data_IF_057114307128
#
_entry.id   IF_057114307128
#
_cell.length_a   1.000
_cell.length_b   1.000
_cell.length_c   1.000
_cell.angle_alpha   90.00
_cell.angle_beta   90.00
_cell.angle_gamma   90.00
#
_symmetry.space_group_name_H-M   'P 1'
#
loop_
_entity.id
_entity.type
_entity.pdbx_description
1 polymer ?
#
# COMPACT_ATOMS: atom_id res chain seq x y z
N UNK A 1 24.10 49.80 -8.85
CA UNK A 1 23.75 48.75 -9.36
C UNK A 1 24.09 47.32 -9.24
N UNK A 2 23.55 46.65 -8.48
CA UNK A 2 24.10 45.13 -7.78
C UNK A 2 23.95 44.33 -9.03
N UNK A 3 25.68 43.72 -9.06
CA UNK A 3 25.69 42.34 -9.84
C UNK A 3 24.87 41.56 -9.50
N UNK A 4 24.53 40.66 -10.67
CA UNK A 4 23.76 39.60 -10.84
C UNK A 4 24.12 38.37 -9.63
N UNK A 5 24.99 38.35 -9.46
CA UNK A 5 26.01 37.27 -8.78
C UNK A 5 25.95 37.25 -7.07
N UNK A 6 26.05 38.91 -6.90
CA UNK A 6 26.08 39.17 -5.36
C UNK A 6 24.00 39.69 -4.62
N UNK A 7 23.47 39.86 -5.87
CA UNK A 7 22.13 39.71 -5.23
C UNK A 7 21.17 38.09 -5.16
N UNK A 8 21.99 37.60 -6.26
CA UNK A 8 21.84 36.22 -5.85
C UNK A 8 22.46 35.44 -4.90
N UNK A 9 23.59 35.49 -4.31
CA UNK A 9 24.03 35.32 -2.91
C UNK A 9 23.04 35.98 -1.75
N UNK A 10 22.83 37.23 -2.16
CA UNK A 10 22.11 38.16 -0.91
C UNK A 10 20.80 37.20 -0.64
N UNK A 11 20.09 36.83 -1.96
CA UNK A 11 18.45 36.13 -1.52
C UNK A 11 18.75 34.94 -1.21
N UNK A 12 19.83 34.21 -1.80
CA UNK A 12 19.80 32.47 -1.34
C UNK A 12 20.46 32.72 0.65
N UNK A 13 21.21 33.74 0.90
CA UNK A 13 21.61 33.72 2.53
C UNK A 13 20.25 34.34 3.21
N UNK A 14 19.61 35.30 2.46
CA UNK A 14 18.80 35.60 3.38
C UNK A 14 17.05 34.63 3.54
N UNK A 15 17.43 33.46 2.53
CA UNK A 15 16.51 32.24 2.74
C UNK A 15 16.87 30.88 3.40
N UNK A 16 18.75 30.74 4.07
CA UNK A 16 18.94 29.89 4.55
C UNK A 16 19.07 30.70 5.74
N UNK A 17 19.38 31.82 6.20
CA UNK A 17 19.22 32.78 7.49
C UNK A 17 17.61 33.02 8.38
N UNK A 18 16.24 32.84 7.09
CA UNK A 18 15.21 33.24 7.98
C UNK A 18 14.26 31.88 7.30
N UNK A 19 14.99 30.72 7.23
CA UNK A 19 14.68 29.10 7.47
C UNK A 19 13.72 28.85 8.03
N UNK A 20 13.88 29.23 9.23
CA UNK A 20 12.86 28.51 10.58
C UNK A 20 11.70 30.00 11.01
N UNK A 21 12.10 30.74 10.18
CA UNK A 21 10.52 31.92 10.53
C UNK A 21 9.46 32.14 10.93
N UNK A 22 8.42 31.79 11.54
CA UNK A 22 6.94 31.90 11.08
C UNK A 22 6.16 32.32 10.59
N UNK A 23 5.40 31.68 9.97
CA UNK A 23 4.96 31.70 8.41
C UNK A 23 3.75 33.47 8.28
N UNK A 24 3.84 33.69 9.84
CA UNK A 24 2.99 34.94 10.00
C UNK A 24 4.43 36.16 9.39
N UNK A 25 5.20 36.21 9.73
CA UNK A 25 6.11 37.27 9.44
C UNK A 25 7.13 36.82 8.42
N UNK A 26 6.83 35.74 7.30
CA UNK A 26 7.64 36.07 6.00
C UNK A 26 7.26 36.38 4.72
N UNK A 27 5.93 36.92 4.77
CA UNK A 27 5.48 38.32 3.90
C UNK A 27 6.25 39.63 4.63
N UNK A 28 6.52 40.02 5.38
CA UNK A 28 7.28 41.36 6.18
C UNK A 28 8.57 41.28 5.85
N UNK A 29 9.26 40.05 6.37
CA UNK A 29 10.57 39.73 5.76
C UNK A 29 11.09 39.77 4.34
N UNK A 30 10.02 38.83 3.53
CA UNK A 30 10.50 39.34 1.73
C UNK A 30 10.05 40.68 1.59
N UNK A 31 9.28 41.63 1.78
CA UNK A 31 9.11 42.71 1.71
C UNK A 31 10.21 43.37 2.45
N UNK A 32 10.49 43.72 3.54
CA UNK A 32 11.69 44.48 3.66
C UNK A 32 13.13 44.18 2.61
N UNK A 33 13.34 42.63 2.50
CA UNK A 33 14.29 41.87 1.24
C UNK A 33 14.00 42.77 -0.18
N UNK A 34 12.75 42.58 -0.61
CA UNK A 34 12.80 43.30 -1.94
C UNK A 34 12.71 45.14 -1.73
N UNK A 35 12.27 45.40 -0.78
CA UNK A 35 12.52 47.26 -0.45
C UNK A 35 13.83 47.50 -0.18
N UNK A 36 14.82 46.78 0.36
CA UNK A 36 16.74 46.78 0.11
C UNK A 36 17.06 46.22 -1.16
N UNK A 37 16.55 45.54 -2.05
CA UNK A 37 17.09 45.39 -3.14
C UNK A 37 16.90 46.13 -4.04
N UNK A 38 15.52 47.19 -3.93
CA UNK A 38 14.72 48.33 -4.72
C UNK A 38 15.74 49.51 -4.77
N UNK A 39 16.40 49.65 -3.50
CA UNK A 39 17.04 50.41 -2.89
C UNK A 39 19.33 50.24 -3.60
N UNK A 40 18.77 49.35 -4.03
CA UNK A 40 20.42 49.05 -4.40
C UNK A 40 20.50 48.84 -6.00
N UNK A 41 19.07 49.35 -6.24
CA UNK A 41 19.12 49.13 -7.82
C UNK A 41 18.03 48.14 -8.41
N UNK A 42 17.80 47.03 -7.71
CA UNK A 42 17.02 45.99 -8.34
C UNK A 42 16.23 46.40 -8.77
N UNK A 43 15.41 45.88 -10.41
CA UNK A 43 14.40 46.05 -11.04
C UNK A 43 13.46 45.00 -11.07
N UNK A 44 11.98 45.30 -10.23
CA UNK A 44 10.72 43.87 -10.19
C UNK A 44 10.81 43.19 -11.32
N UNK A 45 11.10 43.39 -12.24
CA UNK A 45 11.06 42.41 -13.83
C UNK A 45 12.05 41.27 -13.76
N UNK A 46 13.40 41.82 -13.35
CA UNK A 46 14.60 40.68 -12.48
C UNK A 46 14.09 39.46 -11.51
N UNK A 47 13.16 39.80 -11.04
CA UNK A 47 12.75 38.15 -10.35
C UNK A 47 12.71 37.52 -11.19
N UNK A 48 11.62 37.81 -12.24
CA UNK A 48 10.89 36.51 -13.03
C UNK A 48 11.78 36.24 -14.15
N UNK A 49 13.07 37.05 -14.42
CA UNK A 49 13.72 36.35 -15.76
C UNK A 49 15.06 35.74 -15.04
N UNK A 50 15.15 36.01 -13.83
CA UNK A 50 16.86 35.51 -13.09
C UNK A 50 16.34 34.18 -12.14
N UNK A 51 17.24 32.95 -12.93
CA UNK A 51 16.74 31.40 -12.55
C UNK A 51 18.01 30.93 -11.10
N UNK A 52 17.41 30.81 -10.36
CA UNK A 52 18.84 29.89 -9.20
C UNK A 52 18.33 28.52 -9.04
N UNK A 53 18.76 27.98 -8.30
CA UNK A 53 18.67 26.47 -7.62
C UNK A 53 18.05 27.25 -6.08
N UNK A 54 17.05 26.10 -6.04
CA UNK A 54 15.92 26.92 -4.91
C UNK A 54 16.99 26.24 -3.83
N UNK A 55 17.50 27.07 -2.40
CA UNK A 55 18.48 26.41 -1.63
C UNK A 55 17.96 25.56 -0.70
N UNK A 56 16.53 25.67 -0.56
CA UNK A 56 16.14 24.19 0.53
C UNK A 56 15.89 23.33 -0.40
N UNK A 57 16.34 23.14 -1.49
CA UNK A 57 16.17 21.80 -2.29
C UNK A 57 17.26 20.96 -1.92
N UNK A 58 17.42 19.73 -1.20
CA UNK A 58 18.47 19.13 -0.84
C UNK A 58 18.66 18.00 -1.94
N UNK A 59 18.33 17.62 -3.16
CA UNK A 59 18.37 16.95 -4.74
C UNK A 59 19.26 17.06 -5.62
N UNK A 60 20.40 16.55 -5.40
CA UNK A 60 21.12 16.88 -6.59
C UNK A 60 20.22 16.60 -8.03
N UNK A 61 20.28 17.56 -8.65
CA UNK A 61 18.91 17.19 -9.93
C UNK A 61 18.07 18.34 -10.22
N UNK A 62 17.78 19.22 -9.10
CA UNK A 62 16.47 20.29 -9.08
C UNK A 62 17.01 21.06 -9.78
N UNK A 63 15.73 21.33 -11.03
CA UNK A 63 15.50 22.07 -12.22
C UNK A 63 15.53 23.97 -11.33
N UNK A 64 16.74 24.47 -12.02
CA UNK A 64 16.71 26.34 -11.69
C UNK A 64 14.90 26.40 -11.58
N UNK A 65 14.60 27.10 -10.72
CA UNK A 65 13.60 28.22 -10.79
C UNK A 65 13.77 29.54 -10.20
N UNK A 66 12.48 30.22 -10.83
CA UNK A 66 12.94 31.86 -11.02
C UNK A 66 13.19 32.18 -9.43
N UNK A 67 13.52 33.58 -9.00
CA UNK A 67 13.92 34.21 -7.84
C UNK A 67 12.39 34.50 -7.46
N UNK A 68 11.37 34.94 -8.08
CA UNK A 68 9.95 35.14 -8.03
C UNK A 68 9.50 34.00 -7.31
N UNK A 69 9.24 32.33 -8.54
CA UNK A 69 8.82 31.14 -7.22
C UNK A 69 9.14 30.69 -6.02
N UNK A 70 10.69 31.00 -6.08
CA UNK A 70 11.06 30.53 -4.35
C UNK A 70 11.22 31.72 -3.59
N UNK A 71 10.99 33.18 -3.52
CA UNK A 71 10.55 33.76 -2.55
C UNK A 71 8.42 33.25 -2.32
N UNK A 72 7.66 32.87 -3.17
CA UNK A 72 6.71 32.41 -3.28
C UNK A 72 6.73 31.19 -1.98
N UNK A 73 7.55 29.83 -2.66
CA UNK A 73 7.60 28.88 -1.94
C UNK A 73 8.20 29.19 -0.39
N UNK A 74 9.07 30.49 -0.50
CA UNK A 74 9.40 30.86 1.28
C UNK A 74 8.23 31.51 1.64
N UNK A 75 7.42 32.03 1.25
CA UNK A 75 6.26 32.84 2.14
C UNK A 75 5.74 31.33 1.85
N UNK A 76 4.95 30.79 1.26
CA UNK A 76 3.87 29.84 1.06
C UNK A 76 4.39 28.63 2.16
N UNK A 77 5.29 28.46 2.03
CA UNK A 77 6.18 27.36 3.19
C UNK A 77 6.25 25.70 2.72
N UNK A 78 5.67 25.88 1.78
CA UNK A 78 5.64 24.41 1.08
C UNK A 78 6.63 23.40 1.18
N UNK A 79 7.54 23.64 2.18
CA UNK A 79 8.45 22.76 2.19
C UNK A 79 8.22 22.21 3.75
N UNK A 80 7.85 22.92 4.48
CA UNK A 80 7.44 22.20 5.78
C UNK A 80 5.60 21.35 5.65
N UNK A 81 5.46 20.82 4.70
CA UNK A 81 5.06 19.48 4.95
C UNK A 81 5.50 18.82 5.61
N UNK A 82 5.52 18.39 6.50
CA UNK A 82 5.86 17.52 7.94
C UNK A 82 5.37 16.08 7.31
N UNK A 83 4.28 15.84 5.62
CA UNK A 83 4.26 14.85 5.20
C UNK A 83 5.19 13.93 4.73
N UNK A 84 6.65 14.51 4.63
CA UNK A 84 7.51 13.60 4.07
C UNK A 84 8.26 13.16 4.72
N UNK A 85 8.30 13.00 6.18
CA UNK A 85 8.84 12.56 7.51
C UNK A 85 7.93 11.42 7.97
N UNK A 86 6.72 11.65 7.81
CA UNK A 86 5.73 10.74 9.04
C UNK A 86 5.09 9.68 8.14
N UNK A 87 4.91 8.94 8.72
CA UNK A 87 4.61 7.12 8.25
C UNK A 87 2.98 7.57 8.18
N UNK A 88 2.75 7.23 6.55
CA UNK A 88 1.64 7.34 6.88
C UNK A 88 0.03 6.56 7.06
N UNK A 89 -1.27 7.21 7.65
CA UNK A 89 -1.55 8.16 6.99
C UNK A 89 -1.45 9.69 7.71
N UNK A 90 -1.18 10.71 7.40
CA UNK A 90 -1.05 12.19 7.62
C UNK A 90 -2.28 13.25 8.03
N UNK A 91 -2.70 12.68 9.42
CA UNK A 91 -3.91 13.79 9.46
C UNK A 91 -3.60 15.50 9.87
N UNK A 92 -4.29 16.23 8.81
CA UNK A 92 -3.81 17.64 9.36
C UNK A 92 -3.93 17.92 10.62
N UNK A 93 -3.77 19.36 11.54
CA UNK A 93 -4.46 19.46 12.60
C UNK A 93 -5.35 19.51 13.09
N UNK A 94 -6.44 20.46 12.08
CA UNK A 94 -7.89 20.59 11.86
C UNK A 94 -8.45 19.16 12.08
N UNK A 95 -7.98 18.11 11.16
CA UNK A 95 -8.69 17.01 11.01
C UNK A 95 -8.06 15.99 12.04
N UNK A 96 -7.13 16.23 12.47
CA UNK A 96 -6.74 15.59 14.12
C UNK A 96 -7.59 16.08 15.18
N UNK A 97 -7.98 17.12 15.10
CA UNK A 97 -9.11 18.05 16.24
C UNK A 97 -10.43 17.75 16.14
N UNK A 98 -11.14 17.37 14.61
CA UNK A 98 -12.23 17.00 14.07
C UNK A 98 -12.18 15.34 14.37
N UNK A 99 -10.85 14.49 14.15
CA UNK A 99 -11.27 13.02 14.56
C UNK A 99 -11.00 12.56 16.42
N UNK A 100 -10.10 13.88 16.73
CA UNK A 100 -9.89 13.30 18.29
C UNK A 100 -11.78 13.91 18.90
N UNK A 101 -12.15 14.92 18.60
CA UNK A 101 -13.73 15.00 18.53
C UNK A 101 -14.83 14.19 18.47
N UNK A 102 -14.18 13.45 17.12
CA UNK A 102 -14.75 12.35 16.40
C UNK A 102 -15.14 11.02 17.58
N UNK A 103 -13.42 11.20 17.97
CA UNK A 103 -12.84 9.59 19.00
C UNK A 103 -13.73 10.09 20.39
N UNK A 104 -13.56 10.99 20.80
CA UNK A 104 -14.14 11.42 22.05
C UNK A 104 -15.67 11.24 22.34
N UNK A 105 -16.45 11.69 20.87
CA UNK A 105 -18.20 11.53 20.78
C UNK A 105 -18.41 9.92 21.22
N UNK A 106 -17.43 9.09 20.52
CA UNK A 106 -17.22 7.83 20.07
C UNK A 106 -17.08 6.62 21.26
N UNK A 107 -15.93 7.34 22.20
CA UNK A 107 -15.53 6.88 23.15
C UNK A 107 -16.69 6.81 24.67
N UNK A 108 -17.31 8.29 24.21
CA UNK A 108 -18.83 8.37 25.27
C UNK A 108 -20.07 7.88 24.84
N UNK A 109 -19.54 7.62 23.91
CA UNK A 109 -20.91 6.30 23.62
C UNK A 109 -20.28 4.80 23.93
N UNK A 110 -18.92 4.48 24.49
CA UNK A 110 -18.92 3.13 24.50
C UNK A 110 -18.27 3.24 26.51
N UNK A 111 -18.87 2.96 27.39
CA UNK A 111 -18.85 2.63 28.97
C UNK A 111 -18.59 1.84 29.25
N UNK A 112 -18.22 1.85 30.30
CA UNK A 112 -17.39 0.56 30.56
C UNK A 112 -18.61 -0.18 32.49
N UNK A 113 -19.15 1.16 32.71
CA UNK A 113 -19.31 0.90 34.23
C UNK A 113 -21.13 0.97 33.75
N UNK A 114 -22.52 0.44 34.19
CA UNK A 114 -23.37 0.92 33.91
C UNK A 114 -23.69 1.58 35.24
N UNK A 115 -23.57 3.02 34.89
CA UNK A 115 -24.60 3.63 36.17
C UNK A 115 -26.28 3.26 36.70
N UNK A 116 -26.68 3.06 37.60
CA UNK A 116 -27.93 2.29 37.81
C UNK A 116 -28.58 3.13 37.70
N UNK A 117 -28.33 4.65 37.37
CA UNK A 117 -29.38 5.60 37.18
C UNK A 117 -29.50 5.72 35.57
N UNK A 118 -30.68 4.36 34.96
CA UNK A 118 -31.05 4.55 33.56
C UNK A 118 -31.50 6.00 32.55
N UNK A 119 -32.10 6.88 33.13
CA UNK A 119 -32.66 7.88 32.46
C UNK A 119 -32.05 9.01 31.70
N UNK A 120 -30.41 8.58 31.70
CA UNK A 120 -29.76 10.18 30.78
C UNK A 120 -28.82 9.13 30.65
N UNK A 121 -29.10 8.40 29.41
CA UNK A 121 -27.96 7.33 28.78
C UNK A 121 -27.99 8.04 27.21
N UNK A 122 -27.38 8.25 26.57
CA UNK A 122 -27.65 9.10 25.57
C UNK A 122 -27.80 7.96 24.53
N UNK A 123 -28.94 7.99 23.29
CA UNK A 123 -29.10 6.65 22.57
C UNK A 123 -27.77 6.26 20.93
N UNK A 124 -27.61 5.25 21.70
CA UNK A 124 -26.41 4.22 20.82
C UNK A 124 -25.41 4.06 21.85
N UNK A 125 -25.38 4.44 23.33
CA UNK A 125 -24.78 3.78 23.83
C UNK A 125 -23.97 2.59 23.80
N UNK A 126 -23.07 1.94 23.64
CA UNK A 126 -22.25 0.07 23.92
C UNK A 126 -21.55 0.41 24.74
N UNK A 127 -21.65 -0.96 25.70
CA UNK A 127 -21.00 -1.27 27.00
C UNK A 127 -20.10 -2.58 26.43
N UNK A 128 -18.96 -2.37 27.17
CA UNK A 128 -17.56 -3.08 26.88
C UNK A 128 -17.90 -4.76 26.95
N UNK A 129 -19.10 -4.77 28.27
CA UNK A 129 -19.48 -6.60 28.59
C UNK A 129 -20.61 -7.24 26.99
N UNK A 130 -20.47 -6.12 25.84
CA UNK A 130 -21.74 -6.79 24.84
C UNK A 130 -20.84 -7.47 23.92
N UNK A 131 -19.40 -6.75 24.01
CA UNK A 131 -18.48 -6.96 23.08
C UNK A 131 -18.44 -8.97 23.04
N UNK A 132 -18.80 -9.23 22.39
CA UNK A 132 -18.26 -11.08 22.08
C UNK A 132 -17.11 -11.18 21.74
N UNK A 133 -16.24 -11.82 22.54
CA UNK A 133 -14.17 -11.87 22.80
C UNK A 133 -14.66 -13.41 21.94
N UNK A 134 -14.44 -13.10 20.50
CA UNK A 134 -14.51 -14.06 19.39
C UNK A 134 -15.31 -13.13 18.32
N UNK A 135 -14.64 -13.52 16.84
CA UNK A 135 -15.13 -13.13 15.94
C UNK A 135 -15.82 -14.58 15.07
N UNK A 136 -16.98 -14.74 15.63
CA UNK A 136 -17.63 -15.75 14.78
C UNK A 136 -17.53 -16.20 13.65
N UNK A 137 -17.81 -15.32 12.82
CA UNK A 137 -17.99 -14.80 11.03
C UNK A 137 -16.89 -14.92 10.83
N UNK A 138 -15.49 -14.55 10.91
CA UNK A 138 -14.15 -14.94 10.47
C UNK A 138 -14.30 -16.01 10.71
N UNK A 139 -14.21 -16.71 11.72
CA UNK A 139 -14.00 -18.22 12.13
C UNK A 139 -14.89 -19.02 10.74
N UNK A 140 -16.01 -18.91 10.81
CA UNK A 140 -17.02 -19.64 9.70
C UNK A 140 -16.58 -19.07 8.45
N UNK A 141 -16.57 -17.68 7.86
CA UNK A 141 -16.05 -17.50 6.45
C UNK A 141 -14.51 -17.93 6.07
N UNK A 142 -13.88 -18.57 7.41
CA UNK A 142 -11.81 -18.48 6.98
C UNK A 142 -11.51 -20.21 6.98
N UNK A 143 -12.46 -20.75 8.61
CA UNK A 143 -11.51 -22.01 8.93
C UNK A 143 -12.20 -23.09 8.32
N UNK A 144 -12.11 -23.10 7.64
CA UNK A 144 -12.50 -24.46 6.05
C UNK A 144 -10.53 -24.62 5.54
N UNK A 145 -9.56 -24.04 5.91
CA UNK A 145 -8.38 -24.68 5.32
C UNK A 145 -8.69 -26.25 5.08
N UNK A 146 -8.79 -26.24 3.60
CA UNK A 146 -8.78 -27.24 2.42
C UNK A 146 -7.15 -27.60 2.69
N UNK A 147 -6.58 -28.14 4.05
CA UNK A 147 -5.39 -28.65 3.92
C UNK A 147 -5.04 -30.24 4.07
N UNK A 148 -4.86 -29.78 2.43
CA UNK A 148 -4.79 -31.23 1.62
C UNK A 148 -3.21 -31.52 1.57
N UNK A 149 -2.99 -32.97 2.27
CA UNK A 149 -1.46 -33.61 2.03
C UNK A 149 -0.85 -33.66 0.97
N UNK A 150 0.37 -33.36 0.83
CA UNK A 150 0.85 -34.03 -0.41
C UNK A 150 0.73 -35.52 -1.11
N UNK A 151 0.38 -36.50 0.23
CA UNK A 151 0.09 -37.85 -0.36
C UNK A 151 -1.29 -37.90 -0.77
N UNK A 152 -2.11 -37.18 -0.01
CA UNK A 152 -3.96 -37.27 -0.35
C UNK A 152 -3.87 -36.76 -2.04
N UNK A 153 -3.11 -35.89 -2.06
CA UNK A 153 -3.25 -35.53 -3.78
C UNK A 153 -2.49 -36.09 -4.69
N UNK A 154 -2.00 -36.96 -4.73
CA UNK A 154 -1.16 -37.82 -5.10
C UNK A 154 -1.87 -38.89 -5.17
N UNK A 155 -2.86 -39.43 -4.43
CA UNK A 155 -3.61 -40.29 -4.20
C UNK A 155 -4.93 -40.25 -4.99
N UNK A 156 -5.02 -39.32 -5.24
CA UNK A 156 -6.48 -38.49 -5.94
C UNK A 156 -6.47 -38.67 -7.51
N UNK A 157 -4.90 -37.94 -7.98
CA UNK A 157 -4.38 -37.72 -8.82
C UNK A 157 -4.52 -39.53 -9.57
N UNK A 158 -3.87 -40.85 -8.76
CA UNK A 158 -3.48 -41.83 -9.00
C UNK A 158 -4.91 -42.11 -9.47
N UNK A 159 -5.74 -42.44 -8.47
CA UNK A 159 -7.03 -42.62 -8.55
C UNK A 159 -7.93 -41.84 -9.56
N UNK A 160 -8.09 -40.82 -10.24
CA UNK A 160 -8.20 -40.57 -11.47
C UNK A 160 -7.46 -41.21 -12.47
N UNK A 161 -6.15 -41.00 -12.78
CA UNK A 161 -5.47 -42.44 -13.46
C UNK A 161 -6.12 -44.06 -14.15
N UNK A 162 -5.98 -44.16 -12.52
CA UNK A 162 -6.71 -45.63 -12.85
C UNK A 162 -8.06 -45.80 -13.08
N UNK A 163 -9.10 -44.95 -13.28
CA UNK A 163 -10.31 -44.74 -13.49
C UNK A 163 -11.08 -43.93 -14.38
N UNK A 164 -10.37 -43.61 -15.63
CA UNK A 164 -10.53 -42.17 -16.42
C UNK A 164 -11.78 -42.19 -16.94
N UNK A 165 -12.74 -42.93 -17.29
CA UNK A 165 -13.91 -43.18 -17.95
C UNK A 165 -15.26 -42.76 -16.83
N UNK A 166 -14.63 -42.64 -15.66
CA UNK A 166 -15.52 -42.04 -14.51
C UNK A 166 -15.41 -40.66 -14.39
N UNK A 167 -14.70 -40.26 -14.36
CA UNK A 167 -13.90 -38.68 -14.86
C UNK A 167 -14.78 -38.36 -15.58
N UNK A 168 -14.63 -38.87 -16.88
CA UNK A 168 -14.75 -38.55 -18.21
C UNK A 168 -16.18 -38.04 -18.51
N UNK A 169 -16.52 -38.81 -17.66
CA UNK A 169 -18.47 -39.38 -17.69
C UNK A 169 -19.08 -38.31 -16.97
N UNK A 170 -18.23 -37.75 -16.03
CA UNK A 170 -18.19 -36.54 -14.58
C UNK A 170 -18.42 -35.35 -15.12
N UNK A 171 -17.02 -34.70 -16.05
CA UNK A 171 -16.20 -33.29 -16.48
C UNK A 171 -16.80 -33.34 -17.79
N UNK A 172 -17.17 -34.13 -18.78
CA UNK A 172 -17.07 -34.02 -20.21
C UNK A 172 -18.62 -33.28 -20.33
N UNK A 173 -19.03 -32.66 -22.13
CA UNK A 173 -19.48 -32.19 -22.37
C UNK A 173 -21.19 -33.18 -22.24
N UNK A 174 -22.37 -32.13 -21.63
CA UNK A 174 -23.47 -32.64 -21.80
C UNK A 174 -23.84 -32.67 -20.55
N UNK A 175 -22.98 -33.23 -19.37
CA UNK A 175 -23.14 -33.19 -17.65
C UNK A 175 -23.87 -32.02 -17.58
N UNK A 176 -24.07 -32.03 -15.97
CA UNK A 176 -24.52 -31.09 -14.90
C UNK A 176 -23.58 -29.91 -14.59
N UNK A 177 -22.47 -30.68 -14.32
CA UNK A 177 -21.35 -29.54 -14.32
C UNK A 177 -20.60 -28.61 -15.05
N UNK A 178 -20.79 -29.67 -16.37
CA UNK A 178 -20.17 -28.57 -17.67
C UNK A 178 -21.11 -27.42 -18.36
N UNK A 179 -22.32 -27.75 -17.55
CA UNK A 179 -23.15 -26.67 -18.34
C UNK A 179 -23.56 -26.17 -17.28
N UNK A 180 -23.26 -25.95 -15.80
CA UNK A 180 -23.18 -24.93 -14.76
C UNK A 180 -21.60 -23.92 -15.32
N UNK A 181 -20.65 -24.82 -15.59
CA UNK A 181 -19.44 -24.26 -15.98
C UNK A 181 -19.04 -23.48 -17.12
N UNK A 182 -19.82 -22.49 -17.55
CA UNK A 182 -19.88 -22.28 -19.38
C UNK A 182 -18.58 -21.71 -19.59
N UNK A 183 -17.69 -21.00 -18.83
CA UNK A 183 -16.14 -20.74 -19.61
C UNK A 183 -15.15 -21.97 -19.99
N UNK A 184 -15.58 -23.33 -19.92
CA UNK A 184 -14.68 -24.60 -19.68
C UNK A 184 -15.07 -25.34 -20.57
N UNK A 185 -16.58 -25.62 -21.22
CA UNK A 185 -16.65 -26.29 -22.46
C UNK A 185 -15.41 -27.68 -22.83
N UNK A 186 -16.00 -28.62 -21.85
CA UNK A 186 -14.82 -29.41 -21.33
C UNK A 186 -15.03 -30.65 -22.99
N UNK A 187 -14.82 -30.68 -24.18
CA UNK A 187 -14.53 -32.50 -24.83
C UNK A 187 -14.45 -33.29 -23.85
N UNK A 188 -15.20 -34.63 -23.95
CA UNK A 188 -14.44 -35.71 -24.22
C UNK A 188 -12.58 -35.81 -24.29
N UNK A 189 -12.93 -36.00 -25.58
CA UNK A 189 -10.92 -35.41 -25.65
C UNK A 189 -10.63 -35.04 -24.83
N UNK A 190 -10.81 -33.50 -24.82
CA UNK A 190 -9.87 -32.64 -23.79
C UNK A 190 -10.07 -33.03 -22.43
N UNK A 191 -10.81 -33.92 -21.67
CA UNK A 191 -11.09 -33.78 -20.32
C UNK A 191 -10.20 -35.19 -20.37
N UNK A 192 -10.12 -36.79 -21.32
CA UNK A 192 -9.30 -37.47 -21.47
C UNK A 192 -7.02 -36.82 -21.56
N UNK A 193 -7.16 -35.86 -22.31
CA UNK A 193 -6.05 -35.81 -23.05
C UNK A 193 -5.02 -35.16 -21.66
N UNK A 194 -6.45 -34.08 -20.90
CA UNK A 194 -6.02 -33.42 -19.74
C UNK A 194 -5.90 -34.61 -18.40
N UNK A 195 -6.10 -35.95 -18.10
CA UNK A 195 -6.07 -36.87 -17.84
C UNK A 195 -4.49 -37.48 -17.66
N UNK A 196 -3.89 -37.95 -19.29
CA UNK A 196 -3.46 -38.64 -19.52
C UNK A 196 -1.67 -37.32 -18.88
N UNK A 197 -2.16 -36.22 -19.24
CA UNK A 197 -1.04 -35.24 -19.21
C UNK A 197 -0.58 -35.03 -17.65
N UNK A 198 -1.77 -35.48 -16.59
CA UNK A 198 -0.95 -35.18 -15.41
C UNK A 198 -0.06 -35.59 -14.89
N UNK A 199 1.18 -35.02 -14.68
CA UNK A 199 1.91 -36.21 -13.81
C UNK A 199 2.17 -35.43 -12.58
N UNK A 200 2.43 -36.59 -11.90
CA UNK A 200 2.44 -36.87 -9.86
C UNK A 200 3.88 -35.76 -9.57
N UNK A 201 4.56 -35.96 -10.56
CA UNK A 201 5.72 -35.55 -10.05
C UNK A 201 5.66 -33.95 -10.26
N UNK A 202 4.44 -33.23 -10.50
CA UNK A 202 3.87 -31.63 -10.08
C UNK A 202 3.26 -31.62 -9.06
N UNK A 203 3.05 -32.53 -8.54
CA UNK A 203 2.38 -32.14 -6.78
C UNK A 203 3.57 -31.39 -6.26
N UNK A 204 3.45 -30.53 -5.36
CA UNK A 204 3.90 -29.48 -4.41
C UNK A 204 3.50 -29.09 -3.39
N UNK A 205 4.19 -28.88 -2.78
CA UNK A 205 3.66 -28.24 -0.82
C UNK A 205 4.01 -26.81 -1.19
N UNK A 206 2.97 -25.80 -0.90
CA UNK A 206 2.80 -24.59 -0.63
C UNK A 206 3.92 -23.60 -0.10
N UNK A 207 4.73 -23.07 0.48
CA UNK A 207 6.00 -22.55 1.14
C UNK A 207 4.94 -21.52 1.85
N UNK A 208 4.16 -21.01 1.67
CA UNK A 208 2.90 -20.19 2.53
C UNK A 208 1.84 -20.80 3.27
N UNK A 209 1.27 -22.00 2.79
CA UNK A 209 0.00 -22.01 2.99
C UNK A 209 -0.26 -23.39 3.78
N UNK A 210 1.27 -24.23 3.19
CA UNK A 210 1.56 -25.45 3.60
C UNK A 210 0.53 -26.75 2.84
N UNK A 211 -0.20 -26.57 1.97
CA UNK A 211 -1.38 -26.83 0.98
C UNK A 211 -0.99 -27.78 -0.20
N UNK A 212 -1.08 -29.07 -0.61
CA UNK A 212 -0.89 -29.32 -1.74
C UNK A 212 -1.25 -29.00 -2.97
N UNK A 213 -0.75 -28.41 -4.04
CA UNK A 213 -1.09 -27.86 -5.50
C UNK A 213 -0.23 -28.61 -6.18
N UNK A 214 -1.03 -28.54 -7.42
CA UNK A 214 -0.49 -29.17 -9.10
C UNK A 214 0.01 -27.82 -9.18
N UNK A 215 1.11 -28.08 -9.33
CA UNK A 215 2.14 -27.07 -10.61
C UNK A 215 1.89 -26.82 -11.99
N UNK A 216 1.14 -25.85 -12.45
CA UNK A 216 1.36 -25.41 -14.26
C UNK A 216 2.41 -25.40 -14.60
N UNK A 217 3.65 -25.38 -14.40
CA UNK A 217 5.25 -24.92 -15.11
C UNK A 217 5.61 -26.16 -15.35
N UNK A 218 5.68 -26.65 -16.43
CA UNK A 218 6.67 -27.64 -16.71
C UNK A 218 8.10 -27.62 -16.57
N UNK A 219 8.55 -26.70 -15.48
CA UNK A 219 9.97 -26.79 -15.13
C UNK A 219 9.79 -27.18 -13.79
N UNK A 220 10.28 -28.03 -13.34
CA UNK A 220 10.39 -29.06 -11.60
C UNK A 220 10.97 -27.69 -10.81
N UNK A 221 10.21 -27.52 -9.88
CA UNK A 221 11.27 -26.47 -8.50
C UNK A 221 10.43 -24.82 -9.10
N UNK A 222 10.32 -24.25 -10.18
CA UNK A 222 9.56 -23.22 -10.75
C UNK A 222 8.48 -22.42 -9.72
N UNK A 223 7.82 -23.15 -9.50
CA UNK A 223 6.84 -22.77 -8.70
C UNK A 223 6.54 -23.26 -7.18
N UNK A 224 6.45 -22.57 -6.13
CA UNK A 224 6.59 -22.67 -4.79
C UNK A 224 5.97 -22.03 -4.01
N UNK A 225 5.20 -21.68 -4.55
CA UNK A 225 3.47 -21.59 -3.97
C UNK A 225 2.30 -21.72 -5.11
N UNK A 226 0.97 -21.84 -4.24
CA UNK A 226 -0.33 -22.05 -4.36
C UNK A 226 -0.96 -20.75 -5.26
N UNK A 227 -1.20 -20.91 -6.39
CA UNK A 227 -2.28 -19.85 -7.46
C UNK A 227 -3.63 -19.57 -6.69
N UNK A 228 -4.49 -20.28 -5.50
CA UNK A 228 -5.11 -20.82 -5.09
C UNK A 228 -6.68 -19.71 -5.38
N UNK A 229 -5.96 -18.51 -4.55
CA UNK A 229 -6.54 -17.11 -4.14
C UNK A 229 -5.83 -15.93 -4.92
N UNK A 230 -6.53 -15.10 -5.47
CA UNK A 230 -5.53 -13.84 -5.66
C UNK A 230 -5.73 -12.66 -4.83
N UNK A 231 -4.71 -11.91 -5.03
CA UNK A 231 -4.71 -11.20 -4.06
C UNK A 231 -5.43 -9.55 -4.46
N UNK A 232 -6.42 -9.11 -3.38
CA UNK A 232 -7.25 -8.93 -3.77
C UNK A 232 -6.81 -7.55 -4.14
N UNK A 233 -5.73 -6.28 -3.07
CA UNK A 233 -4.50 -5.34 -3.64
C UNK A 233 -3.86 -5.31 -4.66
N UNK A 234 -3.06 -6.31 -5.12
CA UNK A 234 -2.14 -6.56 -5.82
C UNK A 234 -2.02 -7.86 -6.80
N UNK A 235 -3.02 -7.32 -7.87
CA UNK A 235 -3.59 -8.04 -9.11
C UNK A 235 -2.38 -8.20 -10.14
N UNK A 236 -1.87 -8.99 -10.74
CA UNK A 236 -2.33 -10.65 -10.87
C UNK A 236 -1.72 -11.21 -9.79
N UNK A 237 -1.29 -11.04 -8.66
CA UNK A 237 -0.19 -11.77 -7.72
C UNK A 237 -1.72 -12.53 -6.74
N UNK A 238 -1.09 -14.00 -6.59
CA UNK A 238 -1.73 -14.66 -5.45
C UNK A 238 -1.41 -14.50 -3.64
N UNK A 239 -2.46 -14.64 -2.91
CA UNK A 239 -2.32 -14.49 -1.58
C UNK A 239 -1.09 -14.97 -0.58
N UNK A 240 -0.46 -16.19 -1.33
CA UNK A 240 0.39 -16.74 -1.27
C UNK A 240 1.56 -16.44 -1.67
N UNK A 241 1.77 -15.90 -2.93
CA UNK A 241 2.76 -14.82 -3.24
C UNK A 241 2.94 -13.59 -2.40
N UNK A 242 2.07 -12.79 -2.41
CA UNK A 242 2.20 -11.51 -1.16
C UNK A 242 3.17 -12.06 -0.26
N UNK A 243 2.65 -13.05 0.33
CA UNK A 243 2.84 -13.34 1.95
C UNK A 243 4.61 -13.54 1.51
N UNK A 244 4.78 -14.70 1.04
CA UNK A 244 5.84 -15.02 0.48
C UNK A 244 7.11 -14.17 0.06
N UNK A 245 6.62 -13.59 -0.66
CA UNK A 245 7.31 -11.78 -1.13
C UNK A 245 7.23 -11.21 0.03
N UNK A 246 6.68 -10.72 0.83
CA UNK A 246 6.33 -9.91 2.13
C UNK A 246 7.94 -10.79 3.75
N UNK A 247 7.68 -11.70 3.21
CA UNK A 247 8.79 -12.58 3.84
C UNK A 247 10.31 -12.98 3.68
N UNK A 248 10.54 -12.60 2.21
CA UNK A 248 11.62 -12.38 2.00
C UNK A 248 12.21 -10.78 1.56
N UNK A 249 11.32 -9.87 1.89
CA UNK A 249 11.97 -8.83 1.29
C UNK A 249 12.94 -8.00 2.91
N UNK A 250 12.66 -8.71 3.95
CA UNK A 250 14.03 -8.28 4.84
C UNK A 250 15.23 -8.74 4.87
N UNK A 251 15.02 -10.19 4.14
CA UNK A 251 16.43 -10.81 3.62
C UNK A 251 17.12 -9.78 2.21
N UNK A 252 16.35 -9.10 1.53
CA UNK A 252 16.88 -8.45 0.30
C UNK A 252 17.34 -7.50 0.92
N UNK A 253 16.73 -7.02 1.66
CA UNK A 253 17.45 -5.44 2.36
C UNK A 253 18.79 -5.63 3.03
N UNK A 254 18.86 -6.64 3.70
CA UNK A 254 20.48 -7.13 4.28
C UNK A 254 21.26 -7.61 3.00
N UNK A 255 20.71 -8.51 2.40
CA UNK A 255 21.85 -8.24 1.28
C UNK A 255 22.14 -7.84 0.37
N UNK A 256 21.17 -6.39 -0.10
CA UNK A 256 21.84 -4.98 -0.57
C UNK A 256 22.59 -4.32 0.44
N UNK A 257 22.94 -4.35 1.51
CA UNK A 257 23.75 -3.60 2.21
C UNK A 257 24.81 -4.23 2.95
N UNK A 258 25.08 -5.59 2.52
CA UNK A 258 26.42 -6.25 2.40
C UNK A 258 26.99 -6.36 1.24
N UNK A 259 26.69 -5.75 0.32
CA UNK A 259 27.42 -5.50 -1.21
C UNK A 259 27.60 -4.19 -1.33
N UNK A 260 27.14 -3.29 -0.66
CA UNK A 260 27.60 -1.66 -0.83
C UNK A 260 28.57 -1.89 0.45
#
# INVERSE_FOLDING_TARGET
>A
MIRKEEALKKIQNFIIENKDAPTVWRSELVRGLTEELESEGFVPALYWLWKMKHPALLRKGAAPQTIGEILADFILNISEVAERKAEYPVLGPERAHRNEKRREARELLIRFERDDDSDNQPPGTVYEDSFVDGNPVEEQLFDERCDMSAEELIDRLETIKRSPGEFIGKYADGTEWNRETHDKRRTVENVAEAIERTDIRRVKVCLACGNAFYSHSKQPGRVKVCDTIIHLKFKPKTQCQVTRDRALAPLRKKRKKSSA
#
